data_IF_498517652817
#
_entry.id   IF_498517652817
#
_cell.length_a   1.000
_cell.length_b   1.000
_cell.length_c   1.000
_cell.angle_alpha   90.00
_cell.angle_beta   90.00
_cell.angle_gamma   90.00
#
_symmetry.space_group_name_H-M   'P 1'
#
loop_
_entity.id
_entity.type
_entity.pdbx_description
1 polymer ?
#
# COMPACT_ATOMS: atom_id res chain seq x y z
N UNK A 1 -6.55 -8.37 -19.49
CA UNK A 1 -5.64 -8.50 -18.67
C UNK A 1 -6.30 -9.81 -17.67
N UNK A 2 -5.39 -10.59 -17.25
CA UNK A 2 -5.71 -11.54 -15.75
C UNK A 2 -5.92 -10.86 -14.51
N UNK A 3 -6.46 -10.80 -13.88
CA UNK A 3 -7.23 -10.17 -12.29
C UNK A 3 -5.63 -10.55 -11.28
N UNK A 4 -5.59 -9.25 -10.96
CA UNK A 4 -4.36 -9.41 -10.42
C UNK A 4 -4.29 -10.05 -8.77
N UNK A 5 -5.83 -9.87 -8.55
CA UNK A 5 -6.13 -10.51 -7.36
C UNK A 5 -5.68 -12.00 -7.26
N UNK A 6 -5.33 -12.72 -8.21
CA UNK A 6 -4.84 -14.22 -8.35
C UNK A 6 -3.66 -14.59 -8.28
N UNK A 7 -2.95 -12.45 -8.33
CA UNK A 7 -1.38 -13.21 -8.09
C UNK A 7 -0.63 -13.61 -7.03
N UNK A 8 0.32 -14.57 -6.65
CA UNK A 8 0.89 -14.86 -5.86
C UNK A 8 1.66 -13.91 -5.03
N UNK A 9 1.46 -13.09 -4.25
CA UNK A 9 2.98 -12.09 -4.36
C UNK A 9 3.70 -12.95 -2.48
N UNK A 10 3.26 -13.86 -2.11
CA UNK A 10 3.55 -14.03 -0.73
C UNK A 10 5.11 -13.85 -0.40
N UNK A 11 5.91 -14.30 -1.53
CA UNK A 11 7.37 -14.40 -1.28
C UNK A 11 8.05 -13.06 -1.91
N UNK A 12 7.06 -12.03 -2.07
CA UNK A 12 7.85 -10.70 -2.93
C UNK A 12 7.99 -9.53 -1.95
N UNK A 13 9.50 -9.12 -1.65
CA UNK A 13 9.97 -8.87 -0.06
C UNK A 13 9.69 -7.09 -0.99
N UNK A 14 9.50 -6.83 -2.12
CA UNK A 14 10.14 -5.33 -2.70
C UNK A 14 8.60 -5.04 -3.75
N UNK A 15 8.04 -4.35 -3.36
CA UNK A 15 6.45 -3.41 -4.20
C UNK A 15 7.18 -2.28 -4.69
N UNK A 16 8.27 -1.45 -4.53
CA UNK A 16 8.15 -0.32 -4.91
C UNK A 16 7.64 0.02 -5.93
N UNK A 17 6.82 1.32 -5.73
CA UNK A 17 6.49 1.84 -7.59
C UNK A 17 6.02 0.73 -8.47
N UNK A 18 4.83 -0.36 -7.66
CA UNK A 18 4.72 -1.24 -8.46
C UNK A 18 3.31 -0.75 -8.61
N UNK A 19 2.25 0.01 -8.07
CA UNK A 19 1.16 0.82 -9.01
C UNK A 19 1.49 2.14 -8.94
N UNK A 20 2.94 2.47 -9.07
CA UNK A 20 3.00 4.00 -8.90
C UNK A 20 2.19 4.62 -10.61
N UNK A 21 1.64 6.03 -10.46
CA UNK A 21 0.52 6.43 -11.70
C UNK A 21 -0.56 5.86 -12.16
N UNK A 22 -0.88 4.38 -12.03
CA UNK A 22 -1.88 3.40 -11.87
C UNK A 22 -3.03 4.29 -11.61
N UNK A 23 -4.47 3.80 -13.01
CA UNK A 23 -6.02 4.61 -12.79
C UNK A 23 -6.63 3.32 -11.94
N UNK A 24 -6.01 3.34 -10.97
CA UNK A 24 -6.75 1.98 -9.85
C UNK A 24 -8.22 3.27 -9.20
N UNK A 25 -8.95 2.83 -8.95
CA UNK A 25 -10.30 3.38 -8.27
C UNK A 25 -10.21 2.91 -6.70
N UNK A 26 -10.25 1.64 -6.36
CA UNK A 26 -10.23 1.01 -5.26
C UNK A 26 -9.22 0.07 -4.84
N UNK A 27 -9.10 -0.16 -3.45
CA UNK A 27 -8.06 -1.23 -3.57
C UNK A 27 -8.59 -2.72 -3.03
N UNK A 28 -9.91 -2.59 -3.42
CA UNK A 28 -10.61 -3.81 -2.59
C UNK A 28 -10.33 -5.42 -3.61
N UNK A 29 -9.58 -5.28 -5.00
CA UNK A 29 -9.09 -6.24 -6.00
C UNK A 29 -7.49 -6.84 -5.47
N UNK A 30 -6.85 -6.30 -4.38
CA UNK A 30 -5.87 -6.77 -3.88
C UNK A 30 -5.40 -6.81 -2.11
N UNK A 31 -6.77 -6.92 -1.80
CA UNK A 31 -7.16 -7.14 -0.27
C UNK A 31 -6.70 -8.67 0.60
N UNK A 32 -7.22 -9.36 -0.04
CA UNK A 32 -6.58 -10.86 0.38
C UNK A 32 -4.88 -10.76 -0.03
N UNK A 33 -4.18 -9.89 -0.41
CA UNK A 33 -3.03 -10.23 -0.55
C UNK A 33 -2.06 -10.38 0.84
N UNK A 34 -1.24 -11.52 0.48
CA UNK A 34 -0.37 -11.52 1.81
C UNK A 34 0.78 -11.12 1.21
N UNK A 35 1.11 -9.98 2.17
CA UNK A 35 2.62 -9.39 1.83
C UNK A 35 3.37 -8.72 2.82
N UNK A 36 3.31 -10.20 3.86
CA UNK A 36 4.07 -10.03 5.23
C UNK A 36 5.26 -10.19 4.95
N UNK A 37 5.30 -10.49 3.79
CA UNK A 37 6.94 -10.50 3.55
C UNK A 37 7.96 -9.17 2.50
N UNK A 38 6.79 -8.38 3.09
CA UNK A 38 7.64 -6.83 2.03
C UNK A 38 7.92 -6.36 2.58
N UNK A 39 9.28 -5.55 2.54
CA UNK A 39 9.85 -4.94 3.32
C UNK A 39 10.25 -3.51 2.41
N UNK A 40 10.02 -3.24 1.42
CA UNK A 40 10.17 -1.90 0.56
C UNK A 40 8.30 -1.83 0.08
N UNK A 41 7.86 -0.81 0.38
CA UNK A 41 6.65 -0.63 -0.23
C UNK A 41 6.58 1.20 -0.75
N UNK A 42 7.92 1.60 -1.30
CA UNK A 42 8.29 3.16 -1.52
C UNK A 42 7.25 3.72 -2.88
N UNK A 43 6.72 4.80 -2.70
CA UNK A 43 6.07 5.48 -3.80
C UNK A 43 4.86 4.26 -4.45
N UNK A 44 4.57 2.95 -3.86
CA UNK A 44 3.69 2.01 -4.26
C UNK A 44 2.97 2.20 -5.17
N UNK A 45 2.15 3.40 -4.62
CA UNK A 45 0.54 4.00 -4.86
C UNK A 45 1.12 5.42 -5.21
N UNK A 46 1.99 5.92 -5.70
CA UNK A 46 2.16 6.98 -5.97
C UNK A 46 1.68 7.39 -7.44
N UNK A 47 1.06 8.47 -6.91
CA UNK A 47 0.49 9.41 -8.24
C UNK A 47 -1.26 8.63 -8.78
N UNK A 48 -1.61 7.73 -8.15
CA UNK A 48 -2.59 6.94 -8.02
C UNK A 48 -3.94 7.97 -8.21
N UNK A 49 -3.90 9.23 -8.89
CA UNK A 49 -4.97 10.44 -8.83
C UNK A 49 -6.45 9.89 -9.10
N UNK A 50 -6.66 8.82 -9.54
CA UNK A 50 -7.78 8.08 -9.57
C UNK A 50 -8.16 7.41 -8.58
N UNK A 51 -7.51 6.92 -7.34
CA UNK A 51 -7.81 6.23 -5.76
C UNK A 51 -8.97 7.28 -5.18
N UNK A 52 -10.14 6.60 -4.93
CA UNK A 52 -10.91 6.78 -4.17
C UNK A 52 -11.42 6.19 -2.67
N UNK A 53 -10.47 4.96 -2.86
CA UNK A 53 -10.92 4.08 -1.46
C UNK A 53 -9.84 3.18 -1.62
N UNK A 54 -9.18 3.32 -0.41
CA UNK A 54 -8.10 2.45 -0.16
C UNK A 54 -8.12 1.74 1.06
N UNK A 55 -9.37 1.76 1.42
CA UNK A 55 -9.54 0.65 2.87
C UNK A 55 -8.97 -1.05 2.79
N UNK A 56 -9.13 -1.19 1.07
CA UNK A 56 -9.46 -2.60 0.66
C UNK A 56 -8.01 -2.98 1.61
N UNK A 57 -7.12 -2.31 2.12
CA UNK A 57 -5.90 -2.65 2.36
C UNK A 57 -5.32 -2.58 3.83
N UNK A 58 -6.68 -1.93 4.44
CA UNK A 58 -6.16 -1.79 5.97
C UNK A 58 -5.57 -2.57 6.69
N UNK A 59 -6.14 -4.13 6.72
CA UNK A 59 -5.75 -5.35 7.10
C UNK A 59 -4.36 -5.69 6.84
N UNK A 60 -3.71 -5.18 5.78
CA UNK A 60 -2.39 -6.02 5.50
C UNK A 60 -1.80 -6.04 6.60
N UNK A 61 -0.92 -7.13 6.70
CA UNK A 61 0.19 -7.41 7.85
C UNK A 61 1.62 -6.65 7.11
N UNK A 62 1.85 -5.29 7.74
CA UNK A 62 2.83 -4.58 7.20
C UNK A 62 3.95 -4.63 7.93
N UNK A 63 3.91 -6.00 9.00
CA UNK A 63 5.24 -5.53 10.03
C UNK A 63 6.57 -5.14 9.55
N UNK A 64 6.64 -6.15 8.51
CA UNK A 64 8.10 -6.22 8.02
C UNK A 64 8.78 -4.89 7.12
N UNK A 65 7.50 -4.27 6.77
CA UNK A 65 7.72 -2.96 5.86
C UNK A 65 8.27 -2.10 6.59
N UNK A 66 9.64 -1.47 5.99
CA UNK A 66 10.88 -0.21 6.51
C UNK A 66 10.72 0.90 5.64
N UNK A 67 9.90 0.81 4.83
CA UNK A 67 10.23 2.04 3.70
C UNK A 67 8.37 2.28 3.35
N UNK A 68 8.11 3.08 3.78
CA UNK A 68 6.84 3.88 3.07
C UNK A 68 6.61 4.84 2.71
N UNK A 69 7.97 5.63 2.34
CA UNK A 69 8.17 6.69 1.80
C UNK A 69 7.15 6.68 0.24
N UNK A 70 6.21 7.50 0.81
CA UNK A 70 5.82 8.18 -0.78
C UNK A 70 4.14 7.61 -1.18
N UNK A 71 4.48 6.42 -0.23
CA UNK A 71 3.69 5.56 -0.72
C UNK A 71 2.10 5.57 -1.12
N UNK A 72 1.44 6.98 -0.81
CA UNK A 72 0.35 7.29 -1.15
C UNK A 72 0.45 8.54 -1.65
N UNK A 73 1.80 9.28 -2.38
CA UNK A 73 2.07 10.48 -2.77
C UNK A 73 1.45 10.71 -4.03
N UNK A 74 0.72 11.95 -3.63
CA UNK A 74 -0.47 12.23 -4.70
C UNK A 74 -1.90 11.99 -4.97
N UNK A 75 -2.10 11.40 -3.68
CA UNK A 75 -3.13 10.19 -3.51
C UNK A 75 -4.27 11.00 -3.22
N UNK A 76 -5.44 11.12 -2.92
CA UNK A 76 -6.61 11.81 -2.27
C UNK A 76 -6.43 11.27 -1.00
N UNK A 77 -6.18 9.64 -1.06
CA UNK A 77 -6.84 8.92 0.68
C UNK A 77 -5.47 7.91 0.97
N UNK A 78 -5.63 7.23 1.34
CA UNK A 78 -4.94 6.22 2.17
C UNK A 78 -6.04 5.07 3.01
N UNK A 79 -4.73 4.46 3.23
CA UNK A 79 -5.60 3.29 3.64
C UNK A 79 -5.52 3.82 5.39
N UNK A 80 -6.41 3.23 6.68
CA UNK A 80 -5.90 2.95 7.52
C UNK A 80 -5.59 1.67 8.36
N UNK A 81 -4.65 1.47 8.85
CA UNK A 81 -3.56 0.40 8.97
C UNK A 81 -4.22 0.05 10.13
N UNK A 82 -4.55 -1.03 10.37
CA UNK A 82 -5.11 -2.05 11.58
C UNK A 82 -4.33 -2.13 12.53
N UNK A 83 -3.25 -3.30 11.40
CA UNK A 83 -2.18 -3.93 12.37
C UNK A 83 -0.80 -3.25 12.45
N UNK A 84 -0.14 -2.28 12.25
CA UNK A 84 0.35 -1.10 12.78
C UNK A 84 -0.10 0.29 12.94
N UNK A 85 0.09 0.73 14.34
CA UNK A 85 -0.30 2.04 14.13
C UNK A 85 1.05 3.03 13.49
N UNK A 86 0.25 4.46 13.27
CA UNK A 86 1.50 5.18 12.82
C UNK A 86 0.28 6.30 12.04
N UNK A 87 1.37 7.21 11.79
CA UNK A 87 0.76 8.21 11.23
C UNK A 87 0.89 9.00 9.65
N UNK A 88 0.00 9.28 8.68
CA UNK A 88 0.24 10.06 7.52
C UNK A 88 0.91 11.43 7.20
N UNK A 89 1.48 11.62 6.90
CA UNK A 89 1.78 13.49 5.94
C UNK A 89 1.21 13.75 5.05
N UNK A 90 1.78 14.79 4.96
CA UNK A 90 1.10 15.85 3.63
C UNK A 90 1.88 15.18 2.52
N UNK A 91 2.93 14.27 2.65
CA UNK A 91 3.67 13.82 1.31
C UNK A 91 3.12 12.37 0.86
N UNK A 92 2.13 11.52 1.87
CA UNK A 92 1.31 10.47 1.61
C UNK A 92 2.34 9.48 1.74
N UNK A 93 2.94 9.61 3.06
CA UNK A 93 4.15 8.66 3.92
C UNK A 93 3.53 8.01 5.23
N UNK A 94 3.34 6.93 5.56
CA UNK A 94 2.95 6.42 6.55
C UNK A 94 4.52 6.37 7.62
N UNK A 95 4.43 6.79 9.07
CA UNK A 95 5.12 6.31 9.60
C UNK A 95 4.56 5.69 11.01
N UNK A 96 5.44 4.37 10.98
CA UNK A 96 4.44 3.48 12.09
C UNK A 96 5.01 4.46 13.31
N UNK A 97 4.32 3.84 14.44
CA UNK A 97 4.61 4.56 15.66
C UNK A 97 5.04 3.33 16.69
N UNK A 98 6.27 3.01 16.14
CA UNK A 98 6.79 1.72 16.94
C UNK A 98 7.03 2.16 18.64
N UNK A 99 6.60 1.08 19.27
CA UNK A 99 6.63 1.02 20.44
C UNK A 99 7.88 0.27 20.95
#
# INVERSE_FOLDING_TARGET
MSPITNWNVSKVTDMSYMFSSCKIDNLSPISNWNVSNVTNMNAMFGNCTSLTNASGINNWNIAKVTNFNNIFSGCSTHPEFTKVTGTWDESGTFTPTTK
#
